data_IF_151674666147
#
_entry.id   IF_151674666147
#
_cell.length_a   1.000
_cell.length_b   1.000
_cell.length_c   1.000
_cell.angle_alpha   90.00
_cell.angle_beta   90.00
_cell.angle_gamma   90.00
#
_symmetry.space_group_name_H-M   'P 1'
#
loop_
_entity.id
_entity.type
_entity.pdbx_description
1 polymer ?
#
# COMPACT_ATOMS: atom_id res chain seq x y z
N UNK A 1 18.15 -21.11 8.46
CA UNK A 1 17.25 -21.65 7.61
C UNK A 1 16.82 -20.31 7.06
N UNK A 2 16.19 -20.93 5.53
CA UNK A 2 15.85 -19.86 4.66
C UNK A 2 14.68 -19.34 5.57
N UNK A 3 14.28 -18.05 5.24
CA UNK A 3 13.57 -16.78 5.75
C UNK A 3 11.79 -17.28 4.94
N UNK A 4 10.84 -17.21 5.42
CA UNK A 4 9.74 -17.35 5.09
C UNK A 4 8.70 -16.15 4.93
N UNK A 5 8.45 -15.52 3.90
CA UNK A 5 7.54 -14.54 3.68
C UNK A 5 6.40 -14.54 4.20
N UNK A 6 5.50 -14.02 4.79
CA UNK A 6 4.41 -14.15 5.25
C UNK A 6 3.75 -12.78 4.49
N UNK A 7 2.17 -13.35 3.33
CA UNK A 7 1.81 -11.78 2.96
C UNK A 7 0.12 -11.88 3.60
N UNK A 8 0.34 -10.86 4.76
CA UNK A 8 -1.08 -10.57 4.73
C UNK A 8 -1.97 -9.72 4.05
N UNK A 9 -2.53 -10.25 3.20
CA UNK A 9 -2.92 -9.72 1.72
C UNK A 9 -5.01 -9.11 1.92
N UNK A 10 -5.10 -9.81 0.66
CA UNK A 10 -7.07 -9.46 0.88
C UNK A 10 -7.21 -7.92 0.61
N UNK A 11 -6.31 -7.08 0.80
CA UNK A 11 -6.87 -5.69 0.79
C UNK A 11 -6.19 -4.65 -0.03
N UNK A 12 -6.60 -5.10 -1.82
CA UNK A 12 -7.34 -5.70 -2.23
C UNK A 12 -6.74 -6.88 -2.60
N UNK A 13 -7.58 -8.06 -3.07
CA UNK A 13 -7.01 -9.76 -3.88
C UNK A 13 -5.69 -9.03 -4.82
N UNK A 14 -6.31 -7.93 -6.09
CA UNK A 14 -5.29 -8.05 -6.77
C UNK A 14 -3.64 -7.40 -6.52
N UNK A 15 -4.19 -6.34 -5.50
CA UNK A 15 -2.76 -6.12 -4.98
C UNK A 15 -1.69 -6.98 -4.17
N UNK A 16 -2.70 -8.02 -3.92
CA UNK A 16 -1.93 -8.82 -2.95
C UNK A 16 -1.14 -10.16 -4.09
N UNK A 17 -1.52 -10.06 -5.50
CA UNK A 17 -1.87 -10.70 -6.19
C UNK A 17 0.17 -10.06 -7.15
N UNK A 18 -0.45 -8.86 -7.27
CA UNK A 18 0.75 -7.95 -7.90
C UNK A 18 1.86 -7.82 -7.15
N UNK A 19 1.88 -7.69 -5.45
CA UNK A 19 3.00 -7.84 -4.39
C UNK A 19 4.12 -9.55 -4.52
N UNK A 20 2.90 -10.13 -5.33
CA UNK A 20 3.29 -11.65 -4.91
C UNK A 20 4.30 -11.75 -6.35
N UNK A 21 3.53 -11.48 -7.61
CA UNK A 21 4.27 -11.09 -8.83
C UNK A 21 5.75 -10.46 -8.72
N UNK A 22 5.44 -9.36 -8.11
CA UNK A 22 6.93 -8.31 -8.30
C UNK A 22 8.04 -9.18 -6.93
N UNK A 23 7.43 -9.73 -6.16
CA UNK A 23 8.31 -10.77 -5.46
C UNK A 23 8.72 -11.97 -6.15
N UNK A 24 8.19 -12.10 -7.16
CA UNK A 24 9.10 -13.31 -7.77
C UNK A 24 9.87 -12.54 -8.88
N UNK A 25 9.31 -12.00 -9.57
CA UNK A 25 9.65 -10.85 -10.56
C UNK A 25 11.07 -10.44 -10.23
N UNK A 26 11.37 -10.02 -8.98
CA UNK A 26 12.28 -9.04 -8.74
C UNK A 26 13.78 -10.23 -7.47
N UNK A 27 13.27 -11.45 -7.73
CA UNK A 27 14.23 -12.31 -6.90
C UNK A 27 15.22 -12.68 -8.04
N UNK A 28 16.20 -12.88 -7.68
CA UNK A 28 17.60 -13.07 -8.54
C UNK A 28 18.00 -14.90 -8.28
N UNK A 29 16.56 -15.59 -9.35
CA UNK A 29 16.74 -16.97 -9.07
C UNK A 29 17.35 -17.70 -10.84
N UNK A 30 18.27 -18.44 -10.94
CA UNK A 30 18.16 -19.52 -12.37
C UNK A 30 17.49 -20.63 -12.46
N UNK A 31 16.66 -20.83 -10.86
CA UNK A 31 15.78 -22.21 -11.28
C UNK A 31 14.54 -22.16 -10.50
N UNK A 32 13.69 -22.67 -10.14
CA UNK A 32 12.52 -22.68 -9.17
C UNK A 32 12.96 -22.32 -7.95
N UNK A 33 13.78 -23.46 -7.54
CA UNK A 33 14.01 -23.98 -5.78
C UNK A 33 14.98 -22.84 -5.48
N UNK A 34 15.60 -21.94 -6.47
CA UNK A 34 15.84 -20.55 -5.52
C UNK A 34 15.00 -19.41 -5.85
N UNK A 35 14.00 -19.57 -5.75
CA UNK A 35 12.84 -18.45 -5.38
C UNK A 35 12.56 -18.42 -3.50
N UNK A 36 12.00 -17.26 -3.35
CA UNK A 36 11.63 -16.84 -1.86
C UNK A 36 10.41 -18.03 -1.19
N UNK A 37 10.57 -18.84 -0.26
CA UNK A 37 9.23 -19.33 0.15
C UNK A 37 8.56 -18.39 0.63
N UNK A 38 7.03 -18.53 0.50
CA UNK A 38 6.15 -17.39 0.29
C UNK A 38 4.40 -17.90 0.99
N UNK A 39 4.11 -17.03 1.79
CA UNK A 39 2.67 -18.02 2.33
C UNK A 39 1.87 -16.58 2.57
N UNK A 40 0.62 -17.18 1.48
CA UNK A 40 -0.22 -15.40 1.58
C UNK A 40 -1.41 -16.32 2.35
N UNK A 41 -1.94 -14.94 2.81
CA UNK A 41 -2.46 -14.98 3.86
C UNK A 41 -3.92 -13.47 3.28
N UNK A 42 -4.19 -13.92 2.07
CA UNK A 42 -5.43 -13.49 0.96
C UNK A 42 -6.99 -13.49 1.39
N UNK A 43 -6.88 -12.33 2.70
CA UNK A 43 -8.11 -12.87 3.31
C UNK A 43 -9.42 -10.87 3.21
N UNK A 44 -10.17 -11.33 2.23
CA UNK A 44 -11.15 -10.50 1.54
C UNK A 44 -11.85 -9.95 1.98
N UNK A 45 -12.08 -10.96 3.45
CA UNK A 45 -13.35 -10.25 4.27
C UNK A 45 -12.95 -9.25 5.31
N UNK A 46 -11.68 -8.92 5.48
CA UNK A 46 -10.95 -7.51 6.29
C UNK A 46 -12.19 -6.93 5.60
N UNK A 47 -12.82 -5.89 6.75
CA UNK A 47 -13.43 -4.62 6.79
C UNK A 47 -12.88 -3.39 5.88
N UNK A 48 -13.61 -2.33 5.53
CA UNK A 48 -12.92 -1.78 4.89
C UNK A 48 -12.16 -0.35 5.60
N UNK A 49 -10.76 -0.41 5.53
CA UNK A 49 -10.09 0.23 6.34
C UNK A 49 -10.50 1.96 6.31
N UNK A 50 -10.98 2.48 4.96
CA UNK A 50 -11.38 3.38 4.97
C UNK A 50 -12.59 4.08 5.62
N UNK A 51 -13.65 3.28 5.57
CA UNK A 51 -14.91 3.24 6.39
C UNK A 51 -14.66 2.80 8.03
N UNK A 52 -13.89 2.41 8.29
CA UNK A 52 -13.75 2.18 9.65
C UNK A 52 -12.65 3.66 10.12
N UNK A 53 -11.96 4.52 9.26
CA UNK A 53 -11.18 5.21 10.10
C UNK A 53 -12.09 6.66 9.72
N UNK A 54 -12.84 6.91 8.76
CA UNK A 54 -13.40 7.85 8.58
C UNK A 54 -15.30 7.66 8.84
N UNK A 55 -15.68 6.73 9.11
CA UNK A 55 -17.13 6.98 8.95
C UNK A 55 -17.55 5.81 10.00
N UNK A 56 -16.79 5.29 10.93
CA UNK A 56 -16.82 4.49 12.02
C UNK A 56 -17.29 2.85 11.50
N UNK A 57 -16.85 2.55 10.80
CA UNK A 57 -17.23 1.03 10.19
C UNK A 57 -16.74 0.16 10.86
N UNK A 58 -16.70 -1.38 10.29
CA UNK A 58 -16.48 -2.57 11.28
C UNK A 58 -15.19 -2.11 11.42
N UNK A 59 -14.38 -2.85 12.65
CA UNK A 59 -12.76 -2.63 13.19
C UNK A 59 -12.11 -3.59 12.29
N UNK A 60 -11.51 -3.33 11.00
CA UNK A 60 -10.60 -4.54 10.61
C UNK A 60 -9.70 -5.20 11.16
N UNK A 61 -8.98 -5.00 12.42
CA UNK A 61 -8.12 -5.24 13.47
C UNK A 61 -8.35 -6.94 13.26
N UNK A 62 -9.59 -7.24 13.83
CA UNK A 62 -9.81 -8.56 14.55
C UNK A 62 -9.66 -10.30 13.06
N UNK A 63 -9.84 -9.85 12.52
CA UNK A 63 -9.91 -10.07 10.66
C UNK A 63 -8.50 -10.04 10.50
N UNK A 64 -7.81 -8.99 10.61
CA UNK A 64 -6.15 -8.86 10.57
C UNK A 64 -5.65 -9.50 11.35
N UNK A 65 -5.68 -9.45 12.68
CA UNK A 65 -5.09 -10.48 13.55
C UNK A 65 -5.31 -12.37 13.53
N UNK A 66 -6.10 -12.79 12.99
CA UNK A 66 -7.12 -13.94 12.54
C UNK A 66 -6.00 -14.56 11.13
N UNK A 67 -5.66 -13.66 10.02
CA UNK A 67 -4.29 -13.98 9.11
C UNK A 67 -3.29 -13.69 9.69
N UNK A 68 -2.81 -12.70 10.71
CA UNK A 68 -1.61 -12.70 10.89
C UNK A 68 -1.63 -14.06 12.18
N UNK A 69 -2.04 -14.53 12.48
CA UNK A 69 -2.28 -16.07 13.17
C UNK A 69 -2.40 -17.17 11.97
N UNK A 70 -2.35 -17.38 10.89
CA UNK A 70 -2.34 -18.06 10.10
C UNK A 70 -1.09 -18.36 9.50
N UNK A 71 -0.61 -17.41 9.30
CA UNK A 71 1.09 -16.85 8.86
C UNK A 71 2.09 -17.05 9.73
N UNK A 72 1.66 -17.27 11.32
CA UNK A 72 2.37 -17.93 12.15
C UNK A 72 2.43 -18.79 12.24
N UNK A 73 1.17 -19.75 11.90
CA UNK A 73 1.40 -21.15 11.96
C UNK A 73 1.54 -21.65 10.58
N UNK A 74 1.42 -21.36 9.72
CA UNK A 74 2.49 -21.21 8.62
C UNK A 74 4.05 -21.12 8.22
N UNK A 75 4.13 -20.60 9.35
CA UNK A 75 5.64 -20.51 9.70
C UNK A 75 6.60 -19.43 9.00
N UNK A 76 5.90 -18.33 8.60
CA UNK A 76 6.06 -17.12 8.47
C UNK A 76 7.32 -16.36 9.53
N UNK A 77 8.44 -15.56 9.07
CA UNK A 77 9.48 -15.44 9.40
C UNK A 77 9.75 -13.82 9.53
N UNK A 78 8.67 -13.19 8.75
CA UNK A 78 8.39 -11.68 8.54
C UNK A 78 6.93 -11.45 7.76
N UNK A 79 6.42 -10.20 8.06
CA UNK A 79 5.13 -10.43 7.29
C UNK A 79 5.47 -8.78 6.76
N UNK A 80 4.26 -8.53 5.43
CA UNK A 80 4.15 -7.90 4.42
C UNK A 80 2.62 -7.89 4.02
N UNK A 81 2.69 -6.44 3.97
CA UNK A 81 1.23 -6.14 4.36
C UNK A 81 0.64 -4.93 2.75
N UNK A 82 0.17 -5.82 1.98
CA UNK A 82 0.41 -4.60 0.84
C UNK A 82 -1.09 -3.82 0.58
N UNK A 83 -1.31 -3.04 1.61
CA UNK A 83 -2.18 -1.60 1.81
C UNK A 83 -1.82 -0.62 2.64
N UNK A 84 -1.66 0.50 1.95
CA UNK A 84 -1.30 1.40 2.84
C UNK A 84 -2.35 1.73 4.10
N UNK A 85 -3.73 2.20 3.66
CA UNK A 85 -4.82 2.24 4.66
C UNK A 85 -4.17 1.14 6.05
N UNK A 86 -4.31 0.14 5.70
CA UNK A 86 -3.82 -1.04 6.45
C UNK A 86 -2.87 -0.65 7.94
N UNK A 87 -1.85 0.27 7.40
CA UNK A 87 -0.97 0.53 8.17
C UNK A 87 -1.29 1.72 8.94
N UNK A 88 -2.07 2.19 8.86
CA UNK A 88 -3.23 2.97 10.27
C UNK A 88 -2.71 1.76 11.25
N UNK A 89 -3.66 0.61 11.71
CA UNK A 89 -3.68 -0.34 12.02
C UNK A 89 -2.52 -0.99 12.80
N UNK A 90 -1.10 -0.44 12.32
CA UNK A 90 -0.05 -1.21 12.43
C UNK A 90 0.46 -1.39 13.70
N UNK A 91 0.08 -0.47 14.61
CA UNK A 91 0.45 -0.20 16.11
C UNK A 91 -0.29 -0.82 16.95
N UNK A 92 -1.66 -1.56 15.96
CA UNK A 92 -2.54 -2.51 16.78
C UNK A 92 -2.39 -3.92 17.18
N UNK A 93 -1.08 -4.50 15.57
CA UNK A 93 -1.23 -5.29 15.14
C UNK A 93 0.39 -5.83 15.42
N UNK A 94 1.28 -5.46 15.74
CA UNK A 94 2.87 -5.54 16.17
C UNK A 94 3.02 -6.16 17.22
N UNK A 95 1.98 -5.62 18.16
CA UNK A 95 2.16 -6.14 19.49
C UNK A 95 1.63 -7.44 20.11
N UNK A 96 0.66 -7.74 18.95
CA UNK A 96 0.25 -9.17 18.99
C UNK A 96 1.44 -10.65 18.26
N UNK A 97 2.69 -10.08 17.88
CA UNK A 97 3.49 -10.98 17.47
C UNK A 97 4.92 -10.43 17.51
N UNK A 98 5.19 -11.84 17.52
CA UNK A 98 6.64 -11.42 17.35
C UNK A 98 7.40 -11.20 15.82
N UNK A 99 6.76 -11.30 15.15
CA UNK A 99 6.77 -11.55 13.44
C UNK A 99 7.30 -9.56 13.50
N UNK A 100 8.34 -9.80 12.67
CA UNK A 100 8.69 -8.24 12.42
C UNK A 100 7.39 -8.06 11.13
N UNK A 101 7.60 -6.87 10.79
CA UNK A 101 6.44 -6.60 9.64
C UNK A 101 7.41 -5.51 8.85
N UNK A 102 7.39 -5.79 7.78
CA UNK A 102 8.06 -4.58 6.72
C UNK A 102 7.42 -3.76 6.82
N UNK A 103 7.62 -2.80 7.04
CA UNK A 103 6.20 -1.29 6.76
C UNK A 103 6.93 -0.44 5.58
N UNK A 104 6.31 -0.80 5.01
CA UNK A 104 5.94 -0.66 3.36
C UNK A 104 6.32 0.97 3.43
N UNK A 105 5.40 2.16 4.27
CA UNK A 105 5.45 3.18 4.08
C UNK A 105 6.50 3.83 4.55
N UNK A 106 7.35 3.27 5.49
CA UNK A 106 8.62 3.91 6.02
C UNK A 106 9.53 3.57 4.83
N UNK A 107 9.81 2.57 4.81
CA UNK A 107 10.54 1.73 3.13
C UNK A 107 10.29 2.58 1.80
N UNK A 108 8.71 3.12 1.33
CA UNK A 108 8.67 3.97 0.32
C UNK A 108 9.51 5.03 0.75
N UNK A 109 9.22 5.87 1.57
CA UNK A 109 9.73 7.29 2.00
C UNK A 109 11.09 7.27 2.29
N UNK A 110 11.76 6.50 2.60
CA UNK A 110 12.85 6.08 2.82
C UNK A 110 13.72 6.00 1.33
N UNK A 111 13.23 5.59 0.85
CA UNK A 111 13.69 5.26 -0.87
C UNK A 111 13.25 6.43 -1.69
N UNK A 112 12.29 6.85 -1.48
CA UNK A 112 11.67 8.69 -2.48
C UNK A 112 13.30 9.74 -1.98
N UNK A 113 13.46 9.27 -0.32
CA UNK A 113 13.97 10.77 -0.27
C UNK A 113 15.63 10.36 -0.63
N UNK A 114 15.94 8.96 -0.89
CA UNK A 114 17.46 9.03 -1.30
C UNK A 114 17.36 9.37 -2.78
N UNK A 115 16.08 8.47 -3.98
CA UNK A 115 16.40 8.95 -5.39
C UNK A 115 16.08 10.71 -5.46
N UNK A 116 15.20 11.41 -4.93
CA UNK A 116 15.01 12.42 -4.89
C UNK A 116 15.48 13.49 -3.65
N UNK A 117 16.35 13.71 -3.63
CA UNK A 117 16.74 14.59 -2.48
C UNK A 117 16.67 16.21 -2.68
N UNK A 118 15.83 16.81 -1.70
CA UNK A 118 15.36 17.87 -1.77
C UNK A 118 14.39 18.19 -2.71
N UNK A 119 13.34 17.16 -3.05
CA UNK A 119 12.20 17.31 -3.71
C UNK A 119 10.83 17.11 -3.25
N UNK A 120 9.74 17.84 -3.79
CA UNK A 120 8.77 16.88 -2.91
C UNK A 120 7.74 16.35 -3.84
N UNK A 121 7.23 15.50 -2.27
CA UNK A 121 6.11 14.19 -2.95
C UNK A 121 4.75 14.62 -3.42
N UNK A 122 3.70 14.47 -4.65
CA UNK A 122 2.37 14.03 -4.38
C UNK A 122 2.30 13.09 -4.18
N UNK A 123 1.35 12.62 -3.05
CA UNK A 123 1.08 11.77 -2.43
C UNK A 123 -0.29 11.44 -3.36
N UNK A 124 -0.55 10.45 -3.95
CA UNK A 124 -1.79 9.89 -4.49
C UNK A 124 -2.25 8.66 -3.57
N UNK A 125 -3.33 8.60 -2.66
CA UNK A 125 -3.88 7.47 -1.92
C UNK A 125 -5.20 7.39 -1.73
N UNK A 126 -5.92 6.91 -1.03
CA UNK A 126 -7.16 6.70 -0.24
C UNK A 126 -7.56 7.57 0.60
N UNK A 127 -8.45 8.20 0.53
CA UNK A 127 -8.81 9.04 1.47
C UNK A 127 -8.54 8.91 2.97
N UNK A 128 -9.03 7.06 3.68
CA UNK A 128 -8.33 6.86 4.71
C UNK A 128 -7.15 6.93 4.85
N UNK A 129 -5.95 6.69 3.91
CA UNK A 129 -4.57 7.00 3.80
C UNK A 129 -4.22 8.44 3.80
N UNK A 130 -4.51 9.13 3.31
CA UNK A 130 -4.58 10.71 3.68
C UNK A 130 -4.75 11.02 4.69
N UNK A 131 -6.19 11.07 5.54
CA UNK A 131 -6.39 11.71 6.71
C UNK A 131 -6.22 11.00 7.82
N UNK A 132 -5.45 9.61 7.97
CA UNK A 132 -4.91 8.72 8.80
C UNK A 132 -3.30 9.73 9.35
N UNK A 133 -2.92 10.23 8.26
CA UNK A 133 -1.34 11.01 8.61
C UNK A 133 -0.28 9.77 8.31
N UNK A 134 -0.66 8.64 7.89
CA UNK A 134 0.42 7.54 7.30
C UNK A 134 1.35 7.89 7.12
N UNK A 135 1.20 8.19 5.82
CA UNK A 135 2.44 8.81 5.18
C UNK A 135 3.16 10.23 5.41
N UNK A 136 2.10 11.29 5.62
CA UNK A 136 2.20 12.43 5.92
C UNK A 136 3.56 12.58 7.27
N UNK A 137 3.36 11.90 8.28
CA UNK A 137 3.81 11.71 9.54
C UNK A 137 5.03 11.29 9.31
N UNK A 138 5.16 10.09 8.34
CA UNK A 138 6.60 9.61 7.76
C UNK A 138 7.79 10.59 7.43
N UNK A 139 7.12 10.90 6.08
CA UNK A 139 7.57 11.76 5.24
C UNK A 139 7.85 13.63 5.87
N UNK A 140 7.12 14.41 7.14
CA UNK A 140 7.61 15.19 7.97
C UNK A 140 8.63 14.47 8.94
N UNK A 141 8.81 13.73 9.56
CA UNK A 141 9.73 12.99 10.11
C UNK A 141 11.01 12.94 9.49
N UNK A 142 10.81 12.45 8.15
CA UNK A 142 12.42 12.16 7.31
C UNK A 142 12.61 13.68 6.55
N UNK A 143 12.08 14.81 6.70
CA UNK A 143 12.22 15.95 5.83
C UNK A 143 11.61 16.06 4.47
N UNK A 144 10.69 14.93 4.16
CA UNK A 144 10.20 15.36 2.77
C UNK A 144 9.06 16.05 2.53
N UNK A 145 8.86 16.97 1.83
CA UNK A 145 7.82 18.14 1.81
C UNK A 145 6.77 17.10 0.80
N UNK A 146 5.36 17.33 1.16
CA UNK A 146 4.17 16.97 0.69
C UNK A 146 2.96 17.45 -0.08
N UNK A 147 2.89 17.52 -1.56
CA UNK A 147 1.92 18.33 -1.85
C UNK A 147 -0.11 16.65 -1.77
N UNK A 148 -0.65 17.24 -1.51
CA UNK A 148 -2.09 16.50 -1.05
C UNK A 148 -2.78 17.33 -2.32
N UNK A 149 -3.63 15.71 -2.45
CA UNK A 149 -4.98 16.39 -3.76
C UNK A 149 -5.80 17.68 -2.70
N UNK A 150 -6.46 17.90 -3.83
CA UNK A 150 -7.74 18.90 -3.30
C UNK A 150 -8.81 17.72 -3.32
N UNK A 151 -10.01 18.26 -2.65
CA UNK A 151 -11.18 17.57 -2.14
C UNK A 151 -11.81 16.81 -3.95
N UNK A 152 -12.00 17.68 -5.08
CA UNK A 152 -11.97 16.89 -6.19
C UNK A 152 -11.52 16.65 -6.38
N UNK A 153 -9.92 16.69 -6.71
CA UNK A 153 -9.35 15.60 -7.05
C UNK A 153 -8.85 14.26 -6.35
N UNK A 154 -9.08 14.16 -5.08
CA UNK A 154 -9.35 12.99 -4.11
C UNK A 154 -10.77 12.40 -4.23
N UNK A 155 -11.80 12.99 -4.64
CA UNK A 155 -12.94 12.10 -5.21
C UNK A 155 -12.35 11.16 -6.71
N UNK A 156 -11.87 11.91 -7.46
CA UNK A 156 -11.35 11.22 -8.75
C UNK A 156 -10.56 10.03 -8.78
N UNK A 157 -9.59 10.33 -7.75
CA UNK A 157 -8.61 9.07 -7.14
C UNK A 157 -9.22 8.24 -6.93
N UNK A 158 -10.00 8.56 -5.81
CA UNK A 158 -11.22 7.39 -5.25
C UNK A 158 -12.48 6.47 -6.02
N UNK A 159 -12.84 7.13 -6.72
CA UNK A 159 -13.53 6.47 -7.76
C UNK A 159 -13.07 5.59 -8.97
N UNK A 160 -11.56 5.88 -9.23
CA UNK A 160 -10.55 5.23 -9.88
C UNK A 160 -10.15 4.16 -8.96
N UNK A 161 -9.54 4.17 -7.94
CA UNK A 161 -9.27 3.15 -7.19
C UNK A 161 -10.38 1.90 -6.77
N UNK A 162 -11.55 2.38 -6.50
CA UNK A 162 -13.04 1.52 -5.88
C UNK A 162 -12.44 0.84 -7.30
N UNK A 163 -13.45 1.52 -8.50
CA UNK A 163 -13.43 0.99 -9.66
C UNK A 163 -12.41 -0.65 -10.00
N UNK A 164 -11.08 -0.19 -9.55
CA UNK A 164 -10.09 -1.31 -9.71
C UNK A 164 -10.23 -2.11 -8.85
N UNK A 165 -10.36 -1.83 -7.37
CA UNK A 165 -10.73 -3.14 -6.32
C UNK A 165 -12.19 -3.72 -7.43
N UNK A 166 -13.14 -2.92 -7.56
CA UNK A 166 -14.19 -3.85 -7.93
C UNK A 166 -13.57 -4.60 -9.71
N UNK A 167 -12.74 -4.83 -9.86
CA UNK A 167 -11.91 -5.37 -10.88
C UNK A 167 -12.35 -4.76 -12.56
N UNK A 168 -12.61 -3.53 -12.36
CA UNK A 168 -12.69 -2.99 -14.03
C UNK A 168 -11.39 -2.45 -14.17
N UNK A 169 -11.22 -2.49 -15.45
CA UNK A 169 -10.30 -1.66 -16.11
C UNK A 169 -10.11 -0.65 -16.64
N UNK A 170 -9.32 0.22 -16.54
CA UNK A 170 -9.82 1.71 -16.35
C UNK A 170 -8.54 1.93 -17.71
N UNK A 171 -9.39 2.61 -18.92
CA UNK A 171 -8.41 2.87 -20.41
C UNK A 171 -8.00 4.30 -20.90
N UNK A 172 -8.59 5.30 -19.62
CA UNK A 172 -7.78 6.27 -20.24
C UNK A 172 -7.66 7.06 -18.96
N UNK A 173 -6.52 7.52 -19.75
CA UNK A 173 -5.21 8.05 -18.89
C UNK A 173 -5.64 9.81 -18.17
N UNK A 174 -6.71 10.44 -19.00
CA UNK A 174 -6.90 11.70 -19.15
C UNK A 174 -7.22 12.27 -17.99
N UNK A 175 -7.74 11.92 -16.88
CA UNK A 175 -8.00 12.33 -15.66
C UNK A 175 -6.77 12.22 -14.62
N UNK A 176 -6.13 11.28 -14.55
CA UNK A 176 -4.63 11.31 -14.25
C UNK A 176 -3.72 12.31 -14.64
N UNK A 177 -3.90 12.02 -15.69
CA UNK A 177 -2.97 12.91 -16.26
C UNK A 177 -3.36 14.40 -15.81
N UNK A 178 -4.53 15.07 -15.70
CA UNK A 178 -4.81 16.33 -15.15
C UNK A 178 -4.72 16.63 -13.57
N UNK A 179 -4.96 15.86 -12.83
CA UNK A 179 -4.22 15.39 -11.55
C UNK A 179 -2.96 15.67 -11.66
N UNK A 180 -2.15 14.86 -12.53
CA UNK A 180 -0.71 15.26 -11.65
C UNK A 180 -0.18 16.92 -12.34
N UNK A 181 -0.84 17.00 -13.20
CA UNK A 181 -0.88 18.59 -13.99
C UNK A 181 -0.79 19.24 -12.80
N UNK A 182 -1.88 19.38 -12.45
CA UNK A 182 -2.70 20.11 -11.09
C UNK A 182 -1.60 20.60 -9.70
N UNK A 183 -1.30 19.08 -9.17
CA UNK A 183 -0.77 18.77 -8.38
C UNK A 183 1.05 19.49 -9.04
N UNK A 184 1.27 19.10 -9.84
CA UNK A 184 2.80 20.26 -10.56
C UNK A 184 2.57 21.09 -10.33
N UNK A 185 1.94 21.79 -10.62
CA UNK A 185 2.48 23.30 -10.68
C UNK A 185 1.79 23.76 -9.30
N UNK A 186 1.34 23.01 -8.00
CA UNK A 186 0.80 23.50 -6.76
C UNK A 186 2.70 22.72 -6.17
N UNK A 187 3.94 22.41 -7.33
CA UNK A 187 5.01 22.31 -6.64
C UNK A 187 5.18 20.49 -6.45
N UNK A 188 4.46 19.76 -6.51
CA UNK A 188 5.06 18.02 -6.69
C UNK A 188 6.05 17.88 -7.98
N UNK A 189 7.02 17.65 -7.34
CA UNK A 189 8.34 17.02 -8.32
C UNK A 189 8.00 15.30 -8.82
N UNK A 190 7.47 14.45 -7.77
CA UNK A 190 7.49 13.08 -7.81
C UNK A 190 6.16 12.49 -7.55
N UNK A 191 5.78 11.52 -7.72
CA UNK A 191 4.35 10.78 -7.14
C UNK A 191 4.60 9.89 -6.31
N UNK A 192 4.10 9.43 -5.03
CA UNK A 192 3.60 8.38 -4.26
C UNK A 192 2.38 7.73 -4.22
N UNK A 193 2.42 6.56 -5.32
CA UNK A 193 1.08 5.85 -5.60
C UNK A 193 0.83 5.21 -4.06
N UNK A 194 0.49 5.71 -2.92
CA UNK A 194 0.08 5.55 -1.94
C UNK A 194 -0.92 4.56 -1.81
N UNK A 195 -1.54 3.82 -2.60
CA UNK A 195 -2.75 2.62 -3.08
C UNK A 195 -2.01 1.90 -3.79
N UNK A 196 -1.97 0.53 -3.27
CA UNK A 196 -1.27 -0.75 -4.11
C UNK A 196 -2.09 -0.95 -5.45
N UNK A 197 -3.28 -0.51 -5.42
CA UNK A 197 -3.92 -0.60 -6.99
C UNK A 197 -3.50 0.63 -7.75
N UNK A 198 -3.26 1.97 -7.17
CA UNK A 198 -2.92 2.68 -8.06
C UNK A 198 -1.36 2.39 -8.92
N UNK A 199 -0.68 1.40 -8.69
CA UNK A 199 0.54 1.08 -9.51
C UNK A 199 -0.47 -0.17 -10.37
N UNK A 200 -1.20 -1.00 -10.55
CA UNK A 200 -1.88 -1.25 -11.64
C UNK A 200 -2.79 -0.68 -12.19
N UNK A 201 -3.14 0.35 -12.03
CA UNK A 201 -4.05 1.59 -12.88
C UNK A 201 -2.97 2.04 -13.65
N UNK A 202 -1.94 2.28 -13.43
CA UNK A 202 -0.62 2.89 -13.84
C UNK A 202 -0.04 2.20 -15.17
N UNK A 203 0.07 0.68 -14.75
CA UNK A 203 0.02 -0.16 -15.98
C UNK A 203 -0.95 -0.66 -17.17
N UNK A 204 -1.78 -0.22 -16.79
CA UNK A 204 -2.99 -0.46 -17.54
C UNK A 204 -3.51 0.57 -18.37
N UNK A 205 -3.32 2.12 -17.82
CA UNK A 205 -3.07 3.22 -19.07
C UNK A 205 -1.99 3.80 -19.73
#
# INVERSE_FOLDING_TARGET
>A
MEKVIGILGGMGPLATADLFKKITLLTRASSDREHLRVVIDSNAKIPDRTGAILSGGADPVPEMLSALRNLERCGADVILMPCNTAHHFLPRLQPETELPFLNMIETTVARCRALFPGKTAGLWATSGTVKSGVYTDVLAREGVSCVLPTEEEQAVMMDAIYRVKGGETLRDAAAFDGLAASMRARGADFFILGCTELPIVYDML
#
